data_IF_364744076444
#
_entry.id   IF_364744076444
#
_cell.length_a   1.000
_cell.length_b   1.000
_cell.length_c   1.000
_cell.angle_alpha   90.00
_cell.angle_beta   90.00
_cell.angle_gamma   90.00
#
_symmetry.space_group_name_H-M   'P 1'
#
loop_
_entity.id
_entity.type
_entity.pdbx_description
1 polymer ?
#
# COMPACT_ATOMS: atom_id res chain seq x y z
N UNK A 1 -31.53 1.75 20.83
CA UNK A 1 -31.96 0.56 19.60
C UNK A 1 -33.06 0.92 18.82
N UNK A 2 -34.06 1.69 19.41
CA UNK A 2 -35.44 1.98 19.35
C UNK A 2 -35.71 1.89 17.72
N UNK A 3 -35.21 3.45 17.37
CA UNK A 3 -35.21 3.43 15.74
C UNK A 3 -34.41 2.84 14.81
N UNK A 4 -33.18 1.64 15.42
CA UNK A 4 -32.41 1.45 14.55
C UNK A 4 -32.56 0.09 13.47
N UNK A 5 -32.32 -0.15 12.60
CA UNK A 5 -32.66 -1.48 11.64
C UNK A 5 -32.36 -2.54 12.49
N UNK A 6 -33.05 -3.53 12.14
CA UNK A 6 -32.49 -4.74 12.30
C UNK A 6 -32.17 -5.44 10.96
N UNK A 7 -30.70 -4.87 10.34
CA UNK A 7 -29.85 -5.01 9.13
C UNK A 7 -28.62 -5.32 9.64
N UNK A 8 -28.71 -6.03 10.95
CA UNK A 8 -26.87 -6.51 11.27
C UNK A 8 -26.54 -8.15 10.25
N UNK A 9 -27.89 -8.69 9.93
CA UNK A 9 -26.64 -9.77 8.79
C UNK A 9 -26.58 -9.54 8.14
N UNK A 10 -27.02 -7.93 6.93
CA UNK A 10 -27.01 -7.47 5.95
C UNK A 10 -25.58 -6.26 6.22
N UNK A 11 -24.94 -5.72 7.67
CA UNK A 11 -24.63 -4.81 7.58
C UNK A 11 -22.90 -5.28 7.73
N UNK A 12 -22.05 -4.37 6.72
CA UNK A 12 -21.25 -4.82 6.51
C UNK A 12 -19.98 -4.27 7.73
N UNK A 13 -20.59 -3.32 8.83
CA UNK A 13 -19.57 -3.36 10.36
C UNK A 13 -20.11 -4.61 10.77
N UNK A 14 -20.85 -5.44 10.56
CA UNK A 14 -21.08 -6.77 11.77
C UNK A 14 -20.16 -7.21 12.09
N UNK A 15 -19.85 -7.62 13.43
CA UNK A 15 -18.92 -7.97 14.00
C UNK A 15 -17.51 -6.92 14.58
N UNK A 16 -17.92 -5.94 14.02
CA UNK A 16 -16.74 -4.63 14.62
C UNK A 16 -17.42 -3.69 14.62
N UNK A 17 -18.87 -3.62 14.82
CA UNK A 17 -19.58 -2.69 14.99
C UNK A 17 -19.41 -2.54 16.53
N UNK A 18 -19.59 -0.85 16.81
CA UNK A 18 -19.42 -0.66 18.33
C UNK A 18 -20.74 -0.43 19.51
N UNK A 19 -21.89 -0.45 18.04
CA UNK A 19 -22.93 -0.29 18.92
C UNK A 19 -23.38 -1.88 19.54
N UNK A 20 -23.15 -2.83 18.15
CA UNK A 20 -23.46 -4.20 18.46
C UNK A 20 -22.35 -4.79 19.74
N UNK A 21 -21.28 -4.97 19.94
CA UNK A 21 -20.39 -4.33 21.11
C UNK A 21 -21.09 -3.91 22.30
N UNK A 22 -21.53 -2.77 22.63
CA UNK A 22 -21.92 -2.05 23.77
C UNK A 22 -23.08 -2.53 23.89
N UNK A 23 -24.10 -3.08 22.69
CA UNK A 23 -25.58 -4.19 23.28
C UNK A 23 -25.63 -4.84 23.90
N UNK A 24 -24.41 -5.81 23.38
CA UNK A 24 -24.53 -7.17 23.72
C UNK A 24 -23.59 -7.00 25.64
N UNK A 25 -22.61 -6.33 25.48
CA UNK A 25 -21.72 -6.20 26.96
C UNK A 25 -22.52 -5.52 27.99
N UNK A 26 -23.58 -5.11 27.81
CA UNK A 26 -24.02 -3.77 28.46
C UNK A 26 -25.67 -3.94 28.85
N UNK A 27 -26.34 -4.42 27.78
CA UNK A 27 -27.79 -4.25 27.64
C UNK A 27 -28.24 -5.83 27.98
N UNK A 28 -28.84 -5.40 28.78
CA UNK A 28 -29.47 -7.06 29.82
C UNK A 28 -30.77 -7.77 28.95
N UNK A 29 -31.37 -6.27 28.41
CA UNK A 29 -33.06 -6.63 28.29
C UNK A 29 -33.41 -7.18 26.70
N UNK A 30 -34.73 -7.00 26.88
CA UNK A 30 -35.33 -7.64 25.59
C UNK A 30 -36.01 -6.22 25.00
N UNK A 31 -36.31 -6.06 23.30
CA UNK A 31 -36.89 -4.63 23.11
C UNK A 31 -38.13 -4.45 23.75
N UNK A 32 -38.98 -3.14 23.86
CA UNK A 32 -40.34 -2.87 24.41
C UNK A 32 -40.65 -2.37 23.47
N UNK A 33 -39.89 -2.00 21.87
CA UNK A 33 -40.40 -1.43 20.88
C UNK A 33 -40.84 -2.26 19.78
N UNK A 34 -42.37 -2.04 19.65
CA UNK A 34 -43.16 -3.13 18.70
C UNK A 34 -44.16 -2.56 17.65
N UNK A 35 -43.39 -0.48 17.93
CA UNK A 35 -44.24 0.23 16.35
C UNK A 35 -43.29 -0.06 15.56
N UNK A 36 -43.76 1.16 14.24
CA UNK A 36 -43.17 1.13 13.16
C UNK A 36 -41.64 1.82 13.31
N UNK A 37 -40.49 1.41 13.09
CA UNK A 37 -39.42 2.34 13.22
C UNK A 37 -39.54 3.37 11.85
N UNK A 38 -38.61 4.50 11.99
CA UNK A 38 -38.68 6.20 11.61
C UNK A 38 -37.74 5.26 10.15
N UNK A 39 -37.74 5.32 9.00
CA UNK A 39 -36.99 5.49 8.14
C UNK A 39 -36.63 6.23 7.21
N UNK A 40 -35.37 5.97 6.90
CA UNK A 40 -34.84 7.03 6.34
C UNK A 40 -33.64 6.72 4.66
N UNK A 41 -33.43 7.38 4.50
CA UNK A 41 -32.51 7.27 2.69
C UNK A 41 -31.28 6.18 2.81
N UNK A 42 -31.81 5.02 1.94
CA UNK A 42 -30.28 4.08 2.24
C UNK A 42 -29.14 4.33 0.81
N UNK A 43 -28.08 3.79 1.31
CA UNK A 43 -27.27 4.14 -0.01
C UNK A 43 -27.22 5.14 -0.88
N UNK A 44 -27.03 6.38 0.46
CA UNK A 44 -26.71 7.28 -0.42
C UNK A 44 -25.31 8.04 -0.52
N UNK A 45 -24.90 8.29 -2.05
CA UNK A 45 -23.25 8.67 -2.41
C UNK A 45 -23.41 10.08 -1.80
N UNK A 46 -22.58 9.84 -0.61
CA UNK A 46 -21.42 11.62 -0.10
C UNK A 46 -20.50 11.70 -1.08
N UNK A 47 -20.15 11.04 -1.64
CA UNK A 47 -19.03 11.25 -2.37
C UNK A 47 -18.40 9.95 -3.17
N UNK A 48 -16.98 9.65 -3.37
CA UNK A 48 -16.93 8.49 -4.74
C UNK A 48 -16.73 7.48 -4.07
N UNK A 49 -16.24 7.38 -3.08
CA UNK A 49 -15.37 6.39 -1.46
C UNK A 49 -16.36 6.23 -0.59
N UNK A 50 -17.38 6.65 -0.13
CA UNK A 50 -18.09 7.01 1.02
C UNK A 50 -19.78 6.78 0.58
N UNK A 51 -20.15 5.76 0.81
CA UNK A 51 -22.02 4.85 1.06
C UNK A 51 -22.41 5.68 2.20
N UNK A 52 -23.42 5.91 2.57
CA UNK A 52 -24.59 6.27 3.51
C UNK A 52 -25.50 5.18 4.00
N UNK A 53 -25.65 5.11 4.93
CA UNK A 53 -26.80 4.29 5.12
C UNK A 53 -27.73 4.87 6.36
N UNK A 54 -28.91 5.90 5.92
CA UNK A 54 -29.35 6.72 7.03
C UNK A 54 -30.06 5.78 8.34
N UNK A 55 -30.84 5.02 8.48
CA UNK A 55 -31.08 4.16 9.01
C UNK A 55 -30.43 3.49 9.89
N UNK A 56 -29.10 3.56 9.82
CA UNK A 56 -27.96 2.63 10.81
C UNK A 56 -27.66 3.75 11.35
N UNK A 57 -27.68 5.18 11.26
CA UNK A 57 -26.70 6.51 11.62
C UNK A 57 -27.57 6.59 12.83
N UNK A 58 -26.83 6.75 14.18
CA UNK A 58 -26.95 7.12 15.38
C UNK A 58 -26.96 8.30 15.59
N UNK A 59 -26.71 9.17 14.63
CA UNK A 59 -26.86 10.60 14.72
C UNK A 59 -25.81 11.37 15.73
N UNK A 60 -24.69 10.62 15.74
CA UNK A 60 -23.70 11.36 17.11
C UNK A 60 -22.71 12.84 16.36
N UNK A 61 -22.98 12.70 15.41
CA UNK A 61 -21.99 13.90 15.08
C UNK A 61 -20.90 14.18 14.38
N UNK A 62 -20.05 12.90 14.51
CA UNK A 62 -18.31 12.31 14.34
C UNK A 62 -18.24 12.66 13.31
N UNK A 63 -18.94 12.11 11.98
CA UNK A 63 -18.65 12.59 10.73
C UNK A 63 -18.73 14.06 10.23
N UNK A 64 -19.79 14.97 10.47
CA UNK A 64 -20.07 16.15 10.72
C UNK A 64 -18.46 16.85 10.93
N UNK A 65 -18.38 16.28 12.17
CA UNK A 65 -16.94 17.15 13.27
C UNK A 65 -15.97 16.51 12.46
N UNK A 66 -15.21 15.58 12.44
CA UNK A 66 -14.18 15.40 10.94
C UNK A 66 -14.09 15.68 9.92
N UNK A 67 -15.10 15.99 9.00
CA UNK A 67 -15.24 16.11 7.40
C UNK A 67 -14.92 17.91 7.78
N UNK A 68 -15.49 18.98 8.74
CA UNK A 68 -15.16 20.68 9.01
C UNK A 68 -13.78 20.78 9.67
N UNK A 69 -13.32 19.67 10.81
CA UNK A 69 -12.00 20.18 11.86
C UNK A 69 -11.00 19.24 10.95
N UNK A 70 -11.09 18.26 10.40
CA UNK A 70 -9.73 17.23 10.27
C UNK A 70 -10.00 17.36 8.89
N UNK A 71 -10.70 17.27 7.68
CA UNK A 71 -10.61 16.96 6.43
C UNK A 71 -10.78 18.57 5.60
N UNK A 72 -11.12 18.92 6.39
CA UNK A 72 -11.33 21.16 6.30
C UNK A 72 -12.05 20.91 4.72
N UNK A 73 -13.12 20.17 5.08
CA UNK A 73 -14.21 20.09 3.93
C UNK A 73 -15.90 19.92 4.53
N UNK A 74 -16.43 21.24 5.27
CA UNK A 74 -17.28 21.15 6.07
C UNK A 74 -18.68 20.74 5.11
N UNK A 75 -18.61 19.86 4.33
CA UNK A 75 -19.50 19.45 3.18
C UNK A 75 -20.97 18.81 4.05
N UNK A 76 -20.77 18.21 5.33
CA UNK A 76 -22.04 17.65 5.98
C UNK A 76 -22.50 18.11 6.78
N UNK A 77 -23.78 18.13 7.01
CA UNK A 77 -24.55 18.46 8.26
C UNK A 77 -26.39 17.96 8.52
N UNK A 78 -26.79 18.12 9.48
CA UNK A 78 -27.52 17.72 10.50
C UNK A 78 -29.12 18.83 9.28
N UNK A 79 -30.38 17.40 8.34
CA UNK A 79 -31.12 17.99 8.19
C UNK A 79 -32.19 17.49 8.71
N UNK A 80 -33.80 18.05 8.70
CA UNK A 80 -35.02 17.81 9.74
C UNK A 80 -34.51 17.92 10.79
N UNK A 81 -35.76 17.76 11.88
CA UNK A 81 -35.34 17.64 13.45
C UNK A 81 -35.70 16.73 13.54
N UNK A 82 -35.87 16.27 14.68
CA UNK A 82 -36.70 15.15 16.03
C UNK A 82 -36.09 13.80 15.31
N UNK A 83 -36.69 12.69 15.38
CA UNK A 83 -36.60 11.51 14.91
C UNK A 83 -36.29 11.04 13.93
N UNK A 84 -36.83 11.46 12.59
CA UNK A 84 -36.51 12.37 10.96
C UNK A 84 -35.00 13.11 11.02
N UNK A 85 -34.07 13.21 12.13
CA UNK A 85 -33.10 13.81 11.76
C UNK A 85 -31.85 12.82 11.23
N UNK A 86 -31.54 13.55 10.12
CA UNK A 86 -30.46 12.60 8.81
C UNK A 86 -29.13 13.71 8.58
N UNK A 87 -27.99 13.14 8.21
CA UNK A 87 -26.91 13.30 7.52
C UNK A 87 -26.82 13.49 6.06
N UNK A 88 -26.65 14.95 5.79
CA UNK A 88 -26.73 14.72 3.88
C UNK A 88 -25.19 16.01 3.62
N UNK A 89 -25.34 15.75 2.64
CA UNK A 89 -24.16 16.74 1.71
C UNK A 89 -25.05 18.37 1.41
N UNK A 90 -24.22 19.74 1.68
CA UNK A 90 -24.65 20.58 1.26
C UNK A 90 -25.71 20.44 -0.69
N UNK A 91 -26.26 21.19 -1.24
CA UNK A 91 -26.78 20.97 -2.72
C UNK A 91 -25.58 21.09 -3.01
N UNK A 92 -24.93 20.60 -4.20
CA UNK A 92 -24.33 20.57 -5.27
C UNK A 92 -23.06 20.57 -4.76
N UNK A 93 -22.72 19.72 -3.80
CA UNK A 93 -21.69 19.32 -3.28
C UNK A 93 -21.20 17.92 -3.02
N UNK A 94 -20.27 17.55 -2.66
CA UNK A 94 -19.76 16.22 -2.36
C UNK A 94 -18.88 15.71 -1.56
N UNK A 95 -18.56 14.89 -0.82
CA UNK A 95 -17.74 15.02 0.34
C UNK A 95 -16.35 13.66 -0.34
N UNK A 96 -15.40 14.55 -1.17
CA UNK A 96 -14.50 14.33 -1.88
C UNK A 96 -13.45 14.79 -1.69
N UNK A 97 -13.03 14.69 -0.13
CA UNK A 97 -11.59 15.17 -0.02
C UNK A 97 -10.71 13.74 0.15
N UNK A 98 -9.31 14.04 0.17
CA UNK A 98 -8.36 13.14 0.36
C UNK A 98 -8.16 12.37 1.48
N UNK A 99 -9.17 12.56 2.76
CA UNK A 99 -9.18 12.02 3.96
C UNK A 99 -10.47 11.59 4.19
N UNK A 100 -11.91 11.51 3.37
CA UNK A 100 -12.85 11.54 3.26
C UNK A 100 -13.68 9.95 3.41
N UNK A 101 -12.59 9.08 3.34
CA UNK A 101 -12.83 7.78 4.12
C UNK A 101 -12.39 7.33 5.34
N UNK A 102 -12.02 8.54 6.05
CA UNK A 102 -11.35 8.02 7.42
C UNK A 102 -12.68 8.19 8.30
N UNK A 103 -14.13 8.82 7.97
CA UNK A 103 -15.10 8.70 8.16
C UNK A 103 -15.86 7.55 8.44
N UNK A 104 -15.26 6.42 7.71
CA UNK A 104 -15.91 4.85 7.65
C UNK A 104 -14.93 4.10 9.41
N UNK A 105 -13.71 4.80 9.57
CA UNK A 105 -13.32 3.87 10.73
C UNK A 105 -14.13 4.91 11.66
N UNK A 106 -13.90 6.34 11.78
CA UNK A 106 -14.79 6.96 13.25
C UNK A 106 -16.35 6.62 13.36
N UNK A 107 -16.98 6.03 12.56
CA UNK A 107 -18.29 5.83 12.58
C UNK A 107 -18.58 4.57 13.63
N UNK A 108 -19.60 4.32 14.75
CA UNK A 108 -19.67 3.61 15.57
C UNK A 108 -20.29 2.64 14.98
N UNK A 109 -20.86 2.61 13.97
CA UNK A 109 -22.26 1.94 13.43
C UNK A 109 -21.89 1.86 12.05
N UNK A 110 -22.43 0.95 11.29
CA UNK A 110 -22.18 0.59 9.91
C UNK A 110 -23.10 1.23 8.59
N UNK A 111 -22.85 2.83 9.16
CA UNK A 111 -23.97 3.61 8.39
C UNK A 111 -22.86 4.48 7.31
N UNK A 112 -22.11 4.75 7.62
CA UNK A 112 -20.34 4.64 6.65
C UNK A 112 -19.63 3.90 6.22
N UNK A 113 -19.58 3.22 5.14
CA UNK A 113 -19.44 2.21 4.58
C UNK A 113 -18.44 3.01 3.34
N UNK A 114 -17.45 2.11 3.10
CA UNK A 114 -16.36 2.19 1.77
C UNK A 114 -17.20 1.76 0.81
N UNK A 115 -16.99 2.50 -0.51
CA UNK A 115 -17.93 1.95 -1.60
C UNK A 115 -17.12 0.33 -2.35
N UNK A 116 -15.94 0.56 -2.27
CA UNK A 116 -15.02 -0.54 -2.77
C UNK A 116 -14.88 -1.61 -2.25
N UNK A 117 -15.10 -1.61 -0.95
CA UNK A 117 -14.90 -2.85 0.22
C UNK A 117 -16.38 -3.79 0.51
N UNK A 118 -17.41 -2.90 0.28
CA UNK A 118 -18.53 -3.21 0.90
C UNK A 118 -19.17 -4.33 0.58
N UNK A 119 -19.63 -5.48 1.45
CA UNK A 119 -20.07 -6.74 0.96
C UNK A 119 -19.06 -7.85 0.57
N UNK A 120 -17.98 -7.38 0.22
CA UNK A 120 -16.71 -8.34 -0.26
C UNK A 120 -16.01 -9.37 0.85
N UNK A 121 -15.95 -8.69 2.36
CA UNK A 121 -15.84 -9.78 3.24
C UNK A 121 -16.54 -9.49 4.07
N UNK A 122 -16.51 -10.13 5.55
CA UNK A 122 -16.45 -10.06 7.14
C UNK A 122 -15.34 -9.99 7.49
N UNK A 123 -15.41 -8.97 8.56
CA UNK A 123 -14.54 -9.40 9.43
C UNK A 123 -13.82 -10.41 10.06
N UNK A 124 -14.71 -11.20 10.57
CA UNK A 124 -13.99 -12.36 10.91
C UNK A 124 -13.77 -13.05 10.32
N UNK A 125 -13.87 -13.24 8.73
CA UNK A 125 -13.34 -13.84 7.09
C UNK A 125 -12.02 -13.37 7.26
N UNK A 126 -11.50 -12.09 7.49
CA UNK A 126 -9.85 -11.31 7.16
C UNK A 126 -9.20 -12.21 8.48
N UNK A 127 -7.99 -12.08 8.18
CA UNK A 127 -6.81 -11.61 8.90
C UNK A 127 -6.42 -10.08 8.68
N UNK A 128 -6.28 -9.70 9.72
CA UNK A 128 -5.72 -8.43 9.85
C UNK A 128 -3.94 -8.21 10.36
N UNK A 129 -2.60 -7.69 9.20
CA UNK A 129 -1.53 -7.92 9.93
C UNK A 129 -0.82 -6.27 9.73
N UNK A 130 -0.56 -5.69 10.98
CA UNK A 130 0.50 -4.32 11.17
C UNK A 130 1.21 -4.00 9.78
N UNK A 131 1.31 -3.50 9.27
CA UNK A 131 2.35 -2.73 8.52
C UNK A 131 2.07 -1.57 7.92
N UNK A 132 2.77 -0.86 7.07
CA UNK A 132 3.24 0.45 6.66
C UNK A 132 2.44 0.75 5.09
N UNK A 133 2.12 1.96 4.91
CA UNK A 133 1.74 2.51 3.73
C UNK A 133 2.80 2.83 2.85
N UNK A 134 2.99 2.40 1.78
CA UNK A 134 4.01 2.47 1.25
C UNK A 134 4.00 4.06 0.02
N UNK A 135 2.75 4.53 0.11
CA UNK A 135 2.51 5.63 -0.54
C UNK A 135 2.98 7.22 -0.68
N UNK A 136 3.62 7.35 0.54
CA UNK A 136 4.92 8.37 0.40
C UNK A 136 5.29 8.51 1.59
N UNK A 137 6.62 9.53 1.91
CA UNK A 137 7.69 9.29 2.67
C UNK A 137 7.23 9.61 3.94
N UNK A 138 5.57 9.47 4.46
CA UNK A 138 5.28 9.42 5.81
C UNK A 138 5.43 8.31 6.46
N UNK A 139 5.08 6.97 5.49
CA UNK A 139 4.83 6.15 5.88
C UNK A 139 3.81 5.97 7.51
N UNK A 140 2.76 6.25 6.83
CA UNK A 140 1.59 5.72 7.58
C UNK A 140 1.33 4.44 8.09
N UNK A 141 1.26 4.06 8.87
CA UNK A 141 0.85 2.86 10.00
C UNK A 141 -0.60 2.62 9.52
N UNK A 142 -0.79 1.29 9.03
CA UNK A 142 -1.67 0.96 8.73
C UNK A 142 -1.96 -0.62 9.17
N UNK A 143 -3.37 -1.40 8.71
CA UNK A 143 -3.48 -2.81 8.96
C UNK A 143 -4.28 -3.05 7.46
N UNK A 144 -3.07 -4.38 7.39
CA UNK A 144 -3.96 -4.94 5.95
C UNK A 144 -4.76 -6.34 6.20
N UNK A 145 -5.98 -5.65 5.82
CA UNK A 145 -7.02 -7.09 5.68
C UNK A 145 -6.66 -8.14 4.53
N UNK A 146 -6.96 -9.26 5.07
CA UNK A 146 -6.11 -10.12 3.86
C UNK A 146 -7.58 -11.50 4.05
N UNK A 147 -8.16 -11.77 3.22
CA UNK A 147 -8.86 -13.02 3.01
C UNK A 147 -8.47 -13.84 2.06
N UNK A 148 -8.58 -15.28 1.85
CA UNK A 148 -7.89 -15.98 0.76
C UNK A 148 -6.44 -15.66 0.20
N UNK A 149 -5.60 -15.08 0.62
CA UNK A 149 -4.40 -14.24 0.03
C UNK A 149 -4.04 -13.59 -0.36
N UNK A 150 -5.49 -12.88 -0.65
CA UNK A 150 -5.72 -11.54 -1.46
C UNK A 150 -5.96 -10.10 -0.63
N UNK A 151 -4.95 -9.00 -0.39
CA UNK A 151 -5.61 -7.99 -0.07
C UNK A 151 -6.52 -7.45 -0.25
N UNK A 152 -8.31 -6.84 0.20
CA UNK A 152 -9.44 -6.67 0.15
C UNK A 152 -9.62 -4.88 0.50
N UNK A 153 -8.77 -4.80 1.77
CA UNK A 153 -8.70 -2.87 1.98
C UNK A 153 -7.28 -2.78 3.21
N UNK A 154 -7.10 -1.98 3.43
CA UNK A 154 -6.33 -0.77 4.68
C UNK A 154 -6.49 0.09 5.14
N UNK A 155 -6.43 -0.18 6.55
CA UNK A 155 -7.14 0.77 7.72
C UNK A 155 -6.32 1.50 8.31
N UNK A 156 -6.71 2.69 8.49
CA UNK A 156 -5.18 3.25 9.65
C UNK A 156 -4.73 2.80 10.98
N UNK A 157 -3.78 2.54 11.57
CA UNK A 157 -3.10 1.93 12.57
C UNK A 157 -2.85 3.34 13.67
N UNK A 158 -3.32 3.11 14.21
CA UNK A 158 -2.70 4.71 15.30
C UNK A 158 -1.53 4.73 15.72
N UNK A 159 -0.73 5.91 15.60
CA UNK A 159 0.72 6.04 16.07
C UNK A 159 0.66 7.68 15.90
N UNK A 160 0.70 7.96 17.39
CA UNK A 160 0.87 9.51 17.67
C UNK A 160 2.43 10.28 17.03
N UNK A 161 3.00 9.30 16.63
CA UNK A 161 4.21 9.98 16.20
C UNK A 161 4.47 10.20 14.78
N UNK A 162 3.01 9.36 13.78
CA UNK A 162 3.56 9.54 12.43
C UNK A 162 2.10 10.09 12.18
N UNK A 163 1.24 9.50 12.39
CA UNK A 163 -0.23 9.30 11.20
C UNK A 163 -1.48 10.09 12.15
N UNK A 164 -1.37 9.58 13.58
CA UNK A 164 -2.17 9.74 14.72
C UNK A 164 -3.19 8.68 14.69
N UNK A 165 -4.60 9.15 14.02
CA UNK A 165 -5.65 8.33 13.92
C UNK A 165 -6.13 7.82 12.22
N UNK A 166 -5.08 8.81 11.18
CA UNK A 166 -6.14 8.60 10.06
C UNK A 166 -4.86 8.04 8.86
N UNK A 167 -5.39 7.54 7.97
CA UNK A 167 -4.98 7.34 6.45
C UNK A 167 -5.46 8.39 5.38
N UNK A 168 -4.68 9.01 4.43
CA UNK A 168 -5.15 9.88 3.02
C UNK A 168 -6.07 8.44 2.19
N UNK A 169 -6.88 9.05 1.36
CA UNK A 169 -7.74 7.84 0.47
C UNK A 169 -7.18 7.32 -0.45
N UNK A 170 -5.81 7.98 -1.09
CA UNK A 170 -5.24 7.53 -1.85
C UNK A 170 -4.46 6.48 -1.69
N UNK A 171 -3.82 6.33 -0.44
CA UNK A 171 -2.80 5.36 0.17
C UNK A 171 -4.11 3.86 0.80
N UNK A 172 -5.30 4.59 1.16
CA UNK A 172 -6.14 3.24 1.36
C UNK A 172 -6.13 2.35 0.24
N UNK A 173 -6.90 3.23 -0.87
CA UNK A 173 -7.18 2.75 -2.48
C UNK A 173 -6.37 1.79 -3.07
N UNK A 174 -4.89 2.56 -2.81
CA UNK A 174 -3.71 2.21 -3.47
C UNK A 174 -3.65 0.39 -3.11
N UNK A 175 -3.79 0.36 -1.76
CA UNK A 175 -2.91 -0.65 -1.38
C UNK A 175 -3.26 -2.15 -1.57
N UNK A 176 -4.56 -2.54 -2.02
CA UNK A 176 -4.96 -3.75 -2.74
C UNK A 176 -4.25 -4.10 -4.03
N UNK A 177 -4.41 -3.09 -4.59
CA UNK A 177 -3.56 -3.12 -6.15
C UNK A 177 -2.49 -2.76 -6.31
N UNK A 178 -1.79 -2.26 -5.07
CA UNK A 178 -0.09 -2.59 -5.10
C UNK A 178 0.34 -4.06 -4.80
N UNK A 179 -0.47 -4.98 -4.55
CA UNK A 179 -0.21 -6.14 -3.89
C UNK A 179 -0.81 -6.58 -4.76
N UNK A 180 -1.97 -7.28 -5.25
CA UNK A 180 -2.67 -8.54 -6.05
C UNK A 180 -2.28 -7.95 -7.89
N UNK A 181 -2.66 -6.76 -8.09
CA UNK A 181 -2.41 -6.66 -9.48
C UNK A 181 -0.50 -6.82 -9.77
N UNK A 182 -1.24 -7.00 -11.50
CA UNK A 182 0.37 -6.61 -12.18
C UNK A 182 1.71 -6.77 -11.82
N UNK A 183 1.45 -8.78 -11.33
CA UNK A 183 2.34 -8.95 -10.34
C UNK A 183 3.38 -9.92 -11.78
N UNK A 184 4.89 -9.81 -11.23
CA UNK A 184 5.39 -10.72 -11.92
C UNK A 184 5.82 -12.18 -11.40
N UNK A 185 5.31 -13.35 -12.13
CA UNK A 185 4.95 -14.48 -11.46
C UNK A 185 6.26 -15.53 -11.32
N UNK A 186 7.40 -15.66 -12.89
CA UNK A 186 8.06 -16.46 -12.62
C UNK A 186 10.23 -15.64 -13.41
N UNK A 187 10.64 -16.03 -13.13
CA UNK A 187 11.86 -15.11 -13.73
C UNK A 187 11.83 -15.80 -15.18
N UNK A 188 12.64 -13.92 -15.32
CA UNK A 188 12.59 -14.28 -16.91
C UNK A 188 13.77 -13.56 -17.95
N UNK A 189 14.23 -14.53 -18.66
CA UNK A 189 15.23 -14.03 -19.80
C UNK A 189 15.19 -13.45 -20.98
N UNK A 190 15.54 -12.67 -21.77
CA UNK A 190 15.18 -12.50 -23.04
C UNK A 190 16.06 -12.60 -24.07
N UNK A 191 15.43 -13.78 -25.24
CA UNK A 191 15.52 -14.38 -25.89
C UNK A 191 15.15 -13.87 -27.48
N UNK A 192 15.75 -13.74 -28.29
CA UNK A 192 15.22 -13.42 -29.47
C UNK A 192 14.14 -11.52 -29.50
N UNK A 193 14.46 -10.91 -28.53
CA UNK A 193 13.81 -10.05 -28.22
C UNK A 193 12.43 -10.15 -27.58
N UNK A 194 12.10 -11.05 -27.16
CA UNK A 194 11.54 -11.67 -26.30
C UNK A 194 11.34 -12.02 -24.93
N UNK A 195 10.52 -11.64 -23.50
CA UNK A 195 11.11 -12.02 -22.29
C UNK A 195 9.79 -13.43 -22.47
N UNK A 196 11.01 -14.46 -21.64
CA UNK A 196 10.47 -15.84 -21.86
C UNK A 196 10.93 -15.96 -20.50
N UNK A 197 9.72 -17.22 -19.57
CA UNK A 197 9.85 -17.87 -18.52
C UNK A 197 10.98 -18.78 -18.09
N UNK A 198 11.89 -18.74 -17.27
CA UNK A 198 12.99 -19.30 -16.80
C UNK A 198 12.68 -19.73 -15.68
N UNK A 199 13.71 -21.15 -15.41
CA UNK A 199 13.92 -21.16 -14.17
C UNK A 199 15.23 -20.53 -12.95
N UNK A 200 14.72 -20.31 -11.62
CA UNK A 200 15.97 -19.41 -11.00
C UNK A 200 17.08 -19.54 -11.54
N UNK A 201 17.79 -20.73 -11.63
CA UNK A 201 19.13 -21.27 -11.92
C UNK A 201 19.73 -20.56 -13.20
N UNK A 202 18.70 -21.06 -14.24
CA UNK A 202 18.85 -20.19 -15.54
C UNK A 202 19.02 -18.50 -15.34
N UNK A 203 18.19 -17.78 -14.74
CA UNK A 203 18.09 -16.65 -14.46
C UNK A 203 19.12 -16.03 -14.26
N UNK A 204 19.83 -16.76 -12.90
CA UNK A 204 21.07 -16.22 -11.80
C UNK A 204 22.05 -16.57 -12.60
N UNK A 205 22.41 -17.56 -13.33
CA UNK A 205 23.27 -17.86 -14.69
C UNK A 205 23.27 -16.34 -15.94
N UNK A 206 22.56 -15.89 -16.03
CA UNK A 206 22.11 -14.87 -16.77
C UNK A 206 22.34 -13.47 -16.64
N UNK A 207 21.91 -13.51 -15.28
CA UNK A 207 22.47 -12.62 -14.73
C UNK A 207 23.85 -12.39 -14.21
N UNK A 208 24.45 -12.81 -13.66
CA UNK A 208 25.88 -13.56 -13.34
C UNK A 208 26.92 -13.47 -14.67
N UNK A 209 26.24 -13.75 -15.76
CA UNK A 209 27.05 -13.85 -17.47
C UNK A 209 27.15 -12.39 -17.68
N UNK A 210 26.11 -11.64 -17.59
CA UNK A 210 25.79 -10.22 -17.99
C UNK A 210 27.21 -9.35 -17.31
N UNK A 211 27.49 -9.75 -16.00
CA UNK A 211 27.77 -8.98 -14.83
C UNK A 211 29.59 -9.71 -15.59
N UNK A 212 29.76 -10.53 -15.78
CA UNK A 212 31.13 -11.36 -16.24
C UNK A 212 32.56 -10.44 -16.99
N UNK A 213 33.47 -9.88 -16.30
CA UNK A 213 34.04 -9.32 -16.85
C UNK A 213 34.40 -7.90 -16.93
N UNK A 214 33.16 -7.34 -16.63
CA UNK A 214 33.10 -5.69 -16.37
C UNK A 214 33.76 -5.06 -15.40
N UNK A 215 34.48 -3.92 -15.52
CA UNK A 215 34.79 -3.28 -14.29
C UNK A 215 33.56 -2.64 -13.52
N UNK A 216 33.72 -2.01 -12.26
CA UNK A 216 32.99 -1.82 -11.83
C UNK A 216 32.29 -0.18 -12.39
N UNK A 217 33.23 0.82 -12.63
CA UNK A 217 33.17 1.86 -13.56
C UNK A 217 32.01 1.77 -14.43
N UNK A 218 31.73 0.28 -15.13
CA UNK A 218 30.58 -0.48 -16.15
C UNK A 218 29.44 -0.63 -15.76
N UNK A 219 29.45 -0.63 -14.51
CA UNK A 219 27.99 -1.20 -13.99
C UNK A 219 27.61 -0.10 -13.21
N UNK A 220 26.20 0.28 -13.36
CA UNK A 220 25.03 0.98 -12.45
C UNK A 220 24.03 0.13 -11.81
N UNK A 221 23.77 0.71 -10.77
CA UNK A 221 22.67 0.09 -9.63
C UNK A 221 21.83 0.99 -9.22
N UNK A 222 20.99 0.80 -9.75
CA UNK A 222 19.61 1.22 -9.12
C UNK A 222 19.02 0.73 -7.38
N UNK A 223 19.67 1.49 -6.67
CA UNK A 223 18.85 1.22 -5.31
C UNK A 223 17.25 1.70 -5.23
N UNK A 224 16.68 1.53 -4.59
CA UNK A 224 15.06 2.32 -4.17
C UNK A 224 14.56 2.59 -3.40
N UNK A 225 14.55 3.56 -3.41
CA UNK A 225 13.03 4.60 -2.48
C UNK A 225 11.80 3.82 -1.99
N UNK A 226 11.74 2.65 -2.57
CA UNK A 226 10.55 1.89 -2.11
C UNK A 226 10.77 0.16 -1.42
N UNK A 227 11.91 -0.28 -1.85
CA UNK A 227 12.21 -1.31 -1.38
C UNK A 227 12.78 -1.02 -0.02
N UNK A 228 12.85 -2.12 1.24
CA UNK A 228 13.02 -2.02 2.38
C UNK A 228 14.39 -1.53 2.84
N UNK A 229 14.77 -1.22 3.80
CA UNK A 229 16.08 -0.73 4.37
C UNK A 229 16.96 -2.34 4.50
N UNK A 230 16.07 -3.49 4.40
CA UNK A 230 17.31 -5.07 4.14
C UNK A 230 17.55 -4.74 3.16
N UNK A 231 16.86 -4.61 1.88
CA UNK A 231 16.84 -5.27 0.61
C UNK A 231 18.26 -3.99 -0.13
N UNK A 232 17.79 -3.00 0.26
CA UNK A 232 19.13 -1.68 0.01
C UNK A 232 20.39 -2.11 0.55
N UNK A 233 20.11 -2.23 1.94
CA UNK A 233 21.58 -2.88 2.20
C UNK A 233 22.24 -4.05 1.36
N UNK A 234 21.49 -5.13 1.40
CA UNK A 234 21.97 -5.96 0.27
C UNK A 234 22.55 -5.57 -0.85
N UNK A 235 21.56 -4.77 -1.38
CA UNK A 235 22.41 -3.96 -2.53
C UNK A 235 23.28 -3.26 -2.60
N UNK A 236 23.28 -2.02 -1.65
CA UNK A 236 24.62 -1.70 -1.07
C UNK A 236 25.67 -2.88 -0.89
N UNK A 237 25.51 -3.65 -0.35
CA UNK A 237 26.53 -4.68 -0.01
C UNK A 237 27.04 -5.06 -1.47
N UNK A 238 25.85 -5.69 -2.27
CA UNK A 238 26.24 -6.36 -3.76
C UNK A 238 27.55 -5.69 -4.26
N UNK A 239 27.07 -4.25 -4.56
CA UNK A 239 27.45 -2.83 -5.59
C UNK A 239 28.75 -2.56 -4.95
N UNK A 240 28.89 -2.48 -4.00
CA UNK A 240 30.57 -1.94 -3.36
C UNK A 240 31.54 -3.14 -2.76
N UNK A 241 30.93 -4.49 -2.21
CA UNK A 241 31.46 -5.47 -1.79
C UNK A 241 31.83 -6.70 -3.01
N UNK A 242 30.88 -6.56 -4.20
CA UNK A 242 31.23 -7.47 -4.92
C UNK A 242 31.49 -7.19 -6.21
N UNK A 243 30.40 -6.06 -6.50
CA UNK A 243 30.36 -5.79 -7.80
C UNK A 243 31.60 -4.24 -8.27
N UNK A 244 32.44 -3.68 -6.77
CA UNK A 244 33.32 -2.91 -6.60
C UNK A 244 32.58 -1.67 -8.01
N UNK A 245 31.28 -1.16 -7.69
CA UNK A 245 31.01 -0.35 -8.36
C UNK A 245 30.91 1.25 -6.98
N UNK A 246 31.29 2.21 -7.88
CA UNK A 246 30.73 3.03 -7.07
C UNK A 246 29.55 4.18 -7.70
N UNK A 247 29.06 3.49 -8.62
CA UNK A 247 28.07 3.94 -9.50
C UNK A 247 26.68 3.42 -8.97
N UNK A 248 25.87 3.66 -7.45
CA UNK A 248 24.89 3.61 -6.84
C UNK A 248 23.96 4.75 -6.45
N UNK A 249 22.98 4.62 -7.01
CA UNK A 249 21.91 5.83 -6.70
C UNK A 249 20.53 5.32 -6.88
N UNK A 250 19.45 5.75 -6.33
CA UNK A 250 18.07 5.74 -6.13
C UNK A 250 17.23 6.67 -7.13
N UNK A 251 15.82 6.44 -7.30
CA UNK A 251 15.36 7.93 -7.87
C UNK A 251 14.80 8.18 -6.70
N UNK A 252 14.44 10.08 -7.17
CA UNK A 252 13.47 10.82 -6.49
C UNK A 252 12.11 10.46 -6.79
N UNK A 253 10.91 10.25 -5.92
CA UNK A 253 9.61 10.15 -6.47
C UNK A 253 9.23 11.70 -6.07
N UNK A 254 9.76 12.67 -6.26
CA UNK A 254 8.99 13.79 -5.75
C UNK A 254 7.64 14.35 -6.88
N UNK A 255 6.73 14.69 -6.05
CA UNK A 255 5.70 15.07 -6.86
C UNK A 255 5.09 15.98 -5.91
N UNK A 256 5.22 17.36 -6.30
CA UNK A 256 4.86 18.55 -5.60
C UNK A 256 3.33 19.17 -5.70
N UNK A 257 2.42 18.77 -6.21
CA UNK A 257 1.44 18.25 -6.42
C UNK A 257 0.33 17.59 -5.62
N UNK A 258 0.72 16.45 -4.59
CA UNK A 258 0.22 15.66 -4.02
C UNK A 258 0.50 15.81 -2.51
N UNK A 259 1.67 16.82 -2.27
CA UNK A 259 1.68 17.25 -0.99
C UNK A 259 0.66 18.01 -0.45
N UNK A 260 0.45 17.60 1.60
CA UNK A 260 -0.58 18.03 2.18
C UNK A 260 -0.05 19.29 3.29
N UNK A 261 -1.25 19.95 4.14
CA UNK A 261 -0.74 20.17 4.89
C UNK A 261 -0.90 19.14 6.45
N UNK A 262 -1.48 18.48 5.77
CA UNK A 262 -1.95 17.08 6.78
C UNK A 262 -1.43 15.66 7.07
N UNK A 263 -1.39 15.20 6.00
CA UNK A 263 -0.59 13.79 6.25
C UNK A 263 0.20 13.66 4.83
N UNK A 264 0.05 13.96 3.37
CA UNK A 264 0.58 13.81 2.50
C UNK A 264 1.87 14.33 2.11
N UNK A 265 2.69 13.12 2.08
CA UNK A 265 4.59 14.51 1.66
C UNK A 265 4.00 14.08 -0.09
N UNK A 266 5.26 15.24 0.17
CA UNK A 266 5.86 15.43 -1.59
C UNK A 266 6.36 13.78 -2.04
N UNK A 267 7.24 13.78 -1.35
CA UNK A 267 8.51 12.22 -1.77
C UNK A 267 7.22 11.30 -1.58
N UNK A 268 6.79 10.46 -2.76
CA UNK A 268 5.65 9.65 -3.31
C UNK A 268 6.74 8.05 -2.90
N UNK A 269 7.87 8.22 -2.09
CA UNK A 269 8.57 6.74 -2.46
C UNK A 269 8.47 6.99 -0.48
N UNK A 270 8.41 5.95 0.47
CA UNK A 270 7.90 5.32 1.77
C UNK A 270 9.58 5.45 2.55
N UNK A 271 11.05 5.31 1.94
CA UNK A 271 11.65 4.71 2.11
C UNK A 271 13.29 5.49 1.86
N UNK A 272 12.63 6.88 1.07
CA UNK A 272 14.33 7.53 0.48
C UNK A 272 15.22 7.92 1.35
N UNK A 273 15.12 8.02 2.68
CA UNK A 273 15.52 8.77 3.96
C UNK A 273 16.26 7.34 4.28
N UNK A 274 15.89 5.80 4.51
CA UNK A 274 16.01 4.53 4.35
C UNK A 274 17.52 4.28 3.50
N UNK A 275 16.79 4.07 2.45
CA UNK A 275 17.52 3.99 1.18
C UNK A 275 19.26 4.54 1.32
N UNK A 276 19.03 5.77 1.62
CA UNK A 276 20.13 6.81 1.78
C UNK A 276 21.21 6.11 3.00
N UNK A 277 20.51 5.63 4.42
CA UNK A 277 21.26 5.61 5.28
C UNK A 277 21.70 4.53 5.44
N UNK A 278 21.55 3.03 4.63
CA UNK A 278 21.43 2.00 4.46
C UNK A 278 23.13 2.06 3.23
N UNK A 279 23.03 3.27 3.01
CA UNK A 279 24.23 3.26 1.51
C UNK A 279 23.71 3.30 0.37
N UNK A 280 22.58 3.49 -0.40
CA UNK A 280 22.18 3.93 -1.39
C UNK A 280 23.15 5.36 -1.48
N UNK A 281 23.65 5.70 -2.42
CA UNK A 281 24.69 6.71 -2.67
C UNK A 281 26.42 6.34 -3.09
N UNK A 282 26.44 7.59 -4.23
CA UNK A 282 27.56 7.32 -5.04
C UNK A 282 28.75 7.33 -3.94
N UNK A 283 29.57 6.21 -4.47
CA UNK A 283 30.66 6.93 -3.34
C UNK A 283 32.16 6.44 -4.19
N UNK A 284 33.35 6.79 -4.25
CA UNK A 284 34.58 6.18 -4.60
C UNK A 284 34.78 7.28 -6.33
N UNK A 285 34.19 8.32 -6.10
CA UNK A 285 33.93 8.84 -7.82
C UNK A 285 32.71 8.83 -8.41
N UNK A 286 32.34 7.42 -8.10
CA UNK A 286 31.22 7.35 -8.80
C UNK A 286 29.92 8.01 -8.77
N UNK A 287 28.83 7.96 -10.06
CA UNK A 287 27.70 8.74 -10.34
C UNK A 287 26.54 8.13 -9.83
N UNK A 288 26.09 9.69 -10.07
CA UNK A 288 24.09 9.58 -9.28
C UNK A 288 23.65 9.28 -10.60
N UNK A 289 22.07 9.26 -9.80
CA UNK A 289 21.08 8.82 -10.91
C UNK A 289 20.93 10.69 -12.58
N UNK A 290 20.92 11.34 -12.20
CA UNK A 290 21.89 12.45 -12.85
C UNK A 290 22.80 12.65 -13.47
N UNK A 291 23.59 11.53 -12.86
CA UNK A 291 24.54 12.00 -15.06
C UNK A 291 24.98 10.20 -14.95
N UNK A 292 23.54 9.43 -15.08
CA UNK A 292 23.56 7.92 -15.61
C UNK A 292 23.30 8.11 -17.41
N UNK A 293 22.30 9.21 -17.34
CA UNK A 293 21.92 9.04 -18.93
C UNK A 293 22.62 9.70 -20.03
N UNK A 294 23.96 10.47 -19.33
CA UNK A 294 24.84 10.80 -20.31
C UNK A 294 26.07 9.92 -20.21
N UNK A 295 26.24 9.30 -19.61
CA UNK A 295 26.98 8.09 -19.16
C UNK A 295 26.43 6.85 -20.18
N UNK A 296 25.44 6.38 -19.99
CA UNK A 296 24.94 5.04 -20.87
C UNK A 296 24.57 5.86 -21.93
N UNK A 297 24.41 7.48 -22.77
CA UNK A 297 24.93 7.59 -23.94
C UNK A 297 26.82 7.43 -24.62
N UNK A 298 27.34 7.60 -23.64
CA UNK A 298 28.40 7.56 -24.19
C UNK A 298 28.94 5.96 -24.31
N UNK A 299 27.97 5.06 -23.84
CA UNK A 299 28.77 3.85 -24.13
C UNK A 299 29.42 2.93 -22.55
N UNK A 300 29.58 3.84 -21.87
CA UNK A 300 30.52 3.79 -20.71
C UNK A 300 29.94 2.86 -19.42
N UNK A 301 28.28 2.75 -19.72
CA UNK A 301 27.99 2.06 -18.65
C UNK A 301 27.06 0.55 -19.82
N UNK A 302 27.59 -0.43 -18.75
CA UNK A 302 27.54 -1.96 -20.22
C UNK A 302 26.05 -2.92 -18.94
N UNK A 303 26.07 -2.46 -18.08
CA UNK A 303 24.99 -3.38 -17.15
C UNK A 303 24.53 -2.37 -16.50
N UNK A 304 23.19 -2.66 -16.19
CA UNK A 304 22.11 -1.73 -15.25
C UNK A 304 21.58 -2.96 -14.22
N UNK A 305 21.73 -2.75 -13.08
CA UNK A 305 21.21 -3.69 -11.67
C UNK A 305 19.91 -2.44 -12.00
N UNK A 306 18.59 -3.09 -11.22
CA UNK A 306 17.73 -2.27 -10.70
C UNK A 306 16.92 -2.70 -9.82
N UNK A 307 16.56 -2.27 -8.31
CA UNK A 307 16.03 -2.80 -7.57
C UNK A 307 14.47 -1.95 -7.18
N UNK A 308 13.37 -2.81 -7.47
CA UNK A 308 12.15 -2.58 -6.91
C UNK A 308 11.54 -1.10 -7.49
N UNK A 309 12.16 -0.91 -9.01
CA UNK A 309 11.68 0.51 -8.94
C UNK A 309 11.55 0.78 -10.37
N UNK A 310 11.66 1.69 -11.35
CA UNK A 310 10.93 1.90 -12.66
C UNK A 310 11.60 3.16 -13.46
N UNK A 311 12.68 3.51 -14.10
CA UNK A 311 13.50 4.11 -14.28
C UNK A 311 12.63 4.57 -15.43
N UNK A 312 12.49 3.66 -16.07
CA UNK A 312 11.69 4.17 -17.46
C UNK A 312 10.57 4.58 -17.21
N UNK A 313 9.61 4.42 -16.69
CA UNK A 313 8.46 4.99 -16.03
C UNK A 313 8.08 6.68 -15.71
N UNK A 314 9.34 6.92 -15.02
CA UNK A 314 9.55 7.87 -14.20
C UNK A 314 9.98 9.03 -15.19
N UNK A 315 10.76 8.85 -16.10
CA UNK A 315 11.13 9.94 -17.21
C UNK A 315 11.34 9.12 -18.98
N UNK A 316 11.42 10.22 -19.58
CA UNK A 316 11.82 9.51 -21.33
C UNK A 316 13.26 9.49 -21.14
N UNK A 317 13.63 10.67 -20.61
CA UNK A 317 15.56 10.57 -20.35
C UNK A 317 16.29 9.27 -20.33
N UNK A 318 15.62 8.49 -18.78
CA UNK A 318 15.79 7.70 -18.30
C UNK A 318 15.64 6.35 -19.17
N UNK A 319 14.31 6.01 -19.59
CA UNK A 319 14.01 5.08 -20.76
C UNK A 319 15.15 5.08 -21.87
N UNK A 320 15.45 6.02 -22.82
CA UNK A 320 15.90 6.47 -23.58
C UNK A 320 17.23 5.87 -23.16
N UNK A 321 17.99 6.48 -22.08
CA UNK A 321 19.28 5.99 -21.41
C UNK A 321 19.65 4.74 -21.40
N UNK A 322 18.15 3.92 -20.77
CA UNK A 322 18.03 2.01 -20.48
C UNK A 322 18.33 1.33 -21.72
N UNK A 323 17.78 2.10 -23.15
CA UNK A 323 17.59 1.39 -24.24
C UNK A 323 18.94 1.39 -25.02
N UNK A 324 19.61 2.31 -24.15
CA UNK A 324 21.04 2.03 -25.19
C UNK A 324 22.02 1.18 -24.34
N UNK A 325 21.85 0.35 -23.10
CA UNK A 325 22.80 -0.10 -22.16
C UNK A 325 22.57 -1.87 -22.81
N UNK A 326 23.82 -2.47 -22.74
CA UNK A 326 23.40 -3.88 -23.44
C UNK A 326 23.09 -4.74 -22.13
N UNK A 327 22.95 -4.56 -21.13
CA UNK A 327 22.00 -5.49 -20.47
C UNK A 327 21.63 -4.62 -19.27
N UNK A 328 20.54 -5.21 -18.91
CA UNK A 328 19.65 -4.39 -18.12
C UNK A 328 18.83 -5.68 -16.78
N UNK A 329 19.40 -5.96 -15.70
CA UNK A 329 18.68 -6.79 -14.40
C UNK A 329 17.97 -6.33 -13.75
N UNK A 330 16.15 -6.40 -13.57
CA UNK A 330 15.29 -6.22 -12.48
C UNK A 330 15.16 -7.15 -11.77
N UNK A 331 15.55 -6.58 -10.65
CA UNK A 331 14.65 -7.34 -9.49
C UNK A 331 13.59 -6.49 -9.12
N UNK A 332 12.68 -7.11 -9.26
CA UNK A 332 10.76 -6.43 -9.54
C UNK A 332 9.69 -7.26 -8.97
N UNK A 333 8.77 -6.73 -8.08
CA UNK A 333 7.38 -7.48 -7.97
C UNK A 333 6.05 -7.03 -8.91
N UNK A 334 6.96 -6.50 -9.93
CA UNK A 334 5.35 -5.90 -10.98
C UNK A 334 5.77 -5.59 -12.12
N UNK A 335 5.42 -5.86 -13.29
CA UNK A 335 5.18 -5.42 -14.63
C UNK A 335 5.74 -4.09 -14.87
N UNK A 336 6.78 -3.18 -15.00
CA UNK A 336 7.48 -1.70 -15.70
C UNK A 336 7.36 -1.34 -17.04
N UNK A 337 7.55 -0.09 -17.04
CA UNK A 337 8.12 0.02 -18.10
C UNK A 337 9.53 -0.11 -18.49
N UNK A 338 10.11 -0.19 -17.18
CA UNK A 338 11.69 -0.69 -17.31
C UNK A 338 11.65 -1.97 -17.30
N UNK A 339 10.75 -3.40 -16.65
CA UNK A 339 10.66 -4.67 -16.74
C UNK A 339 10.69 -4.39 -18.63
N UNK A 340 10.20 -4.24 -19.55
CA UNK A 340 10.08 -4.24 -20.75
C UNK A 340 11.15 -3.86 -21.85
N UNK A 341 12.18 -3.65 -20.93
CA UNK A 341 13.37 -3.52 -21.35
C UNK A 341 14.30 -4.35 -20.78
N UNK A 342 14.31 -5.20 -19.90
CA UNK A 342 14.78 -5.76 -19.08
C UNK A 342 15.71 -7.01 -19.97
N UNK A 343 16.96 -7.71 -19.44
CA UNK A 343 17.40 -8.42 -20.62
C UNK A 343 17.41 -9.90 -19.41
N UNK A 344 17.51 -9.35 -18.32
CA UNK A 344 17.08 -10.97 -17.02
C UNK A 344 15.95 -10.08 -16.05
N UNK A 345 14.90 -10.56 -15.78
CA UNK A 345 14.09 -10.39 -14.57
C UNK A 345 13.89 -11.67 -13.37
N UNK A 346 14.00 -11.06 -12.32
CA UNK A 346 14.41 -11.89 -10.91
C UNK A 346 13.24 -11.44 -10.13
N UNK A 347 11.70 -11.99 -10.32
CA UNK A 347 10.47 -11.58 -9.47
C UNK A 347 11.32 -11.59 -7.52
N UNK A 348 10.74 -10.38 -7.12
CA UNK A 348 10.44 -10.17 -5.53
C UNK A 348 9.33 -10.34 -4.83
N UNK A 349 9.23 -10.63 -3.66
CA UNK A 349 8.28 -9.86 -2.88
C UNK A 349 8.09 -8.75 -2.55
N UNK A 350 6.68 -8.44 -2.37
CA UNK A 350 6.29 -7.10 -1.86
C UNK A 350 6.06 -6.99 -0.97
N UNK A 351 6.38 -5.59 -0.32
CA UNK A 351 6.28 -5.43 1.38
C UNK A 351 4.87 -5.88 2.18
N UNK A 352 4.23 -6.12 1.41
CA UNK A 352 2.71 -7.27 1.89
C UNK A 352 3.48 -8.76 2.20
N UNK A 353 4.43 -9.57 1.81
CA UNK A 353 4.91 -10.62 1.75
C UNK A 353 6.21 -10.77 2.70
N UNK A 354 6.61 -9.93 3.15
CA UNK A 354 7.94 -10.00 3.29
C UNK A 354 7.88 -9.51 4.97
N UNK A 355 8.95 -9.79 6.08
CA UNK A 355 8.68 -8.55 7.13
C UNK A 355 9.91 -7.95 6.81
N UNK A 356 10.32 -6.58 7.12
CA UNK A 356 11.66 -5.59 6.97
C UNK A 356 11.43 -4.20 7.27
N UNK A 357 11.68 -3.47 7.27
CA UNK A 357 11.92 -2.15 7.97
C UNK A 357 11.73 -1.34 6.65
N UNK A 358 10.93 0.48 6.82
CA UNK A 358 11.39 1.65 6.33
C UNK A 358 11.33 2.49 7.35
N UNK A 359 12.08 3.73 6.77
CA UNK A 359 12.58 4.91 7.36
C UNK A 359 12.07 6.02 6.81
N UNK A 360 10.61 6.58 7.61
CA UNK A 360 10.39 7.97 6.98
C UNK A 360 10.52 8.94 7.08
N UNK A 361 10.40 10.42 6.86
CA UNK A 361 10.85 11.92 6.74
C UNK A 361 11.39 12.03 7.80
N UNK A 362 10.57 11.40 9.27
CA UNK A 362 11.17 12.07 10.60
C UNK A 362 12.02 11.17 10.93
N UNK A 363 13.20 10.59 10.09
CA UNK A 363 14.16 9.66 10.40
C UNK A 363 13.67 7.94 11.58
N UNK A 364 12.26 7.90 11.31
CA UNK A 364 11.56 6.86 12.52
C UNK A 364 11.87 5.78 11.83
N UNK A 365 12.11 4.61 11.96
CA UNK A 365 12.15 3.39 11.14
C UNK A 365 11.29 2.62 12.14
N UNK A 366 10.30 2.12 11.33
CA UNK A 366 8.82 1.19 11.35
C UNK A 366 9.47 -0.30 10.73
N UNK A 367 8.58 -1.03 11.27
CA UNK A 367 8.62 -2.47 11.08
C UNK A 367 7.25 -2.68 10.39
N UNK A 368 7.27 -3.32 9.01
CA UNK A 368 6.14 -4.06 8.56
C UNK A 368 5.82 -5.54 8.65
N UNK A 369 5.09 -6.03 8.38
CA UNK A 369 5.37 -7.48 8.32
C UNK A 369 4.50 -7.90 7.62
N UNK A 370 4.67 -9.48 6.86
CA UNK A 370 4.13 -9.95 6.21
C UNK A 370 2.72 -10.46 6.40
N UNK A 371 1.41 -9.52 5.53
CA UNK A 371 0.47 -10.03 5.44
C UNK A 371 0.02 -11.28 4.54
N UNK A 372 0.72 -11.45 3.76
CA UNK A 372 0.38 -11.89 2.12
C UNK A 372 1.86 -13.27 2.12
N UNK A 373 0.95 -14.91 2.31
CA UNK A 373 1.53 -15.75 1.82
C UNK A 373 2.56 -15.96 0.90
N UNK A 374 3.86 -16.32 0.41
CA UNK A 374 4.66 -16.81 -1.21
C UNK A 374 4.83 -18.55 -0.74
N UNK A 375 5.28 -18.91 -1.69
CA UNK A 375 5.77 -20.26 -1.72
C UNK A 375 7.57 -20.22 -0.41
N UNK A 376 7.79 -19.21 -0.45
CA UNK A 376 8.89 -18.74 0.50
C UNK A 376 9.03 -18.61 1.69
N UNK A 377 7.52 -17.82 1.85
CA UNK A 377 7.16 -17.19 3.39
C UNK A 377 5.91 -18.06 3.64
N UNK A 378 6.04 -19.33 4.36
CA UNK A 378 4.88 -19.86 4.71
C UNK A 378 4.00 -19.11 6.32
N UNK A 379 2.62 -19.13 5.85
CA UNK A 379 1.99 -18.63 7.38
C UNK A 379 2.17 -19.61 8.53
N UNK A 380 2.95 -19.44 9.41
CA UNK A 380 3.33 -19.80 10.78
C UNK A 380 2.33 -19.50 11.10
N UNK A 381 2.08 -19.70 12.77
CA UNK A 381 0.48 -19.78 13.53
C UNK A 381 0.76 -18.63 14.48
N UNK A 382 2.19 -17.51 14.49
CA UNK A 382 1.89 -16.51 14.72
C UNK A 382 1.45 -15.00 14.01
N UNK A 383 1.49 -15.43 12.79
CA UNK A 383 0.58 -14.35 11.47
C UNK A 383 -0.74 -14.68 12.19
N UNK A 384 -1.34 -13.04 12.29
CA UNK A 384 -2.75 -12.41 12.95
C UNK A 384 -3.36 -13.23 11.59
N UNK A 385 -3.83 -14.76 12.57
CA UNK A 385 -5.03 -15.72 11.84
C UNK A 385 -6.59 -15.05 11.97
N UNK A 386 -7.11 -15.31 10.64
CA UNK A 386 -8.87 -15.04 10.72
C UNK A 386 -9.01 -16.43 11.36
N UNK A 387 -10.42 -15.88 11.98
CA UNK A 387 -11.59 -17.04 12.23
C UNK A 387 -11.02 -18.02 11.79
N UNK A 388 -11.47 -18.16 10.94
CA UNK A 388 -11.67 -19.52 9.59
C UNK A 388 -9.89 -20.28 9.67
N UNK A 389 -8.91 -19.31 9.66
CA UNK A 389 -7.63 -20.08 9.80
C UNK A 389 -7.42 -20.52 10.99
N UNK A 390 -7.96 -19.95 12.58
CA UNK A 390 -7.77 -20.35 13.54
C UNK A 390 -8.59 -22.19 13.76
N UNK A 391 -9.61 -22.05 12.94
CA UNK A 391 -9.32 -23.52 13.28
C UNK A 391 -9.64 -24.79 11.45
N UNK A 392 -8.47 -23.84 10.47
CA UNK A 392 -8.62 -24.57 9.66
C UNK A 392 -7.13 -25.96 10.08
N UNK A 393 -7.23 -27.15 9.44
CA UNK A 393 -6.34 -28.02 9.27
C UNK A 393 -4.63 -27.52 8.55
N UNK A 394 -3.73 -28.27 9.42
CA UNK A 394 -2.54 -27.76 8.79
C UNK A 394 -2.35 -27.60 6.80
N UNK A 395 -2.86 -27.71 6.31
CA UNK A 395 -2.99 -28.37 5.10
C UNK A 395 -4.62 -27.52 4.48
N UNK A 396 -5.01 -26.99 4.71
CA UNK A 396 -5.55 -24.98 4.66
C UNK A 396 -4.36 -24.23 4.23
N UNK A 397 -3.41 -24.29 3.92
CA UNK A 397 -2.55 -22.98 3.87
C UNK A 397 -2.90 -23.26 2.43
N UNK A 398 -3.62 -21.93 2.13
CA UNK A 398 -3.52 -21.34 0.75
C UNK A 398 -1.40 -21.35 0.32
N UNK A 399 -1.93 -21.84 -1.01
CA UNK A 399 -0.53 -21.79 -1.49
C UNK A 399 -0.16 -20.79 -2.46
#
# INVERSE_FOLDING_TARGET
LINHPLDCPICDEAGQCKLQEYAFNHSKGKSRFDEEKTHKDKRVELGPNVMFDGERCISCSRCIRFADEVAKQPVLSFVQRGDKVTIRTFPGTTFDSEYSMNVIDICPVGALTSIDFRFKARVWEMSFTDSICPGCARGCNISIGVMNNEVLRAEPRTNMHVNTYWMCDTGRLAVPDMVNENRLGAPQVRRGGQLVDVSWDEAIDAAASALKGLKGDQIFVFGSAKASNEDNYLMSKLAHDVLKTGNLDFIKHNDHTFGDEILRLNDRAPNAIGAHSVGIAPKNGGHSVEAFGGRAAHGSIKTVIVLGDDPAGVSPELAQALAGVDNIIVIGSHNTATTKLATVILPRSTWAETDGTFTNTTHRVQRFEAAVVTKENMRSMGMKMSRWDKFGAPNDRWT
#
